data_IF_640505236356
#
_entry.id   IF_640505236356
#
_cell.length_a   1.000
_cell.length_b   1.000
_cell.length_c   1.000
_cell.angle_alpha   90.00
_cell.angle_beta   90.00
_cell.angle_gamma   90.00
#
_symmetry.space_group_name_H-M   'P 1'
#
loop_
_entity.id
_entity.type
_entity.pdbx_description
1 polymer ?
#
# COMPACT_ATOMS: atom_id res chain seq x y z
N UNK A 1 -32.21 -6.64 -17.98
CA UNK A 1 -32.14 -7.53 -17.19
C UNK A 1 -31.35 -7.73 -16.47
N UNK A 2 -30.90 -7.14 -15.17
CA UNK A 2 -30.07 -7.61 -14.06
C UNK A 2 -29.58 -8.92 -14.32
N UNK A 3 -28.18 -8.55 -14.50
CA UNK A 3 -27.33 -9.63 -14.12
C UNK A 3 -27.11 -10.47 -12.75
N UNK A 4 -28.25 -11.09 -11.98
CA UNK A 4 -27.72 -11.53 -10.66
C UNK A 4 -26.27 -12.11 -10.96
N UNK A 5 -25.54 -11.62 -10.72
CA UNK A 5 -24.10 -12.29 -10.31
C UNK A 5 -24.09 -13.51 -9.74
N UNK A 6 -23.85 -14.99 -10.25
CA UNK A 6 -24.24 -15.76 -8.93
C UNK A 6 -23.21 -15.39 -7.69
N UNK A 7 -23.96 -15.34 -6.79
CA UNK A 7 -22.70 -15.36 -5.45
C UNK A 7 -21.90 -16.11 -4.84
N UNK A 8 -20.89 -16.10 -5.39
CA UNK A 8 -19.58 -17.34 -5.28
C UNK A 8 -19.11 -17.73 -3.50
N UNK A 9 -19.16 -17.18 -3.02
CA UNK A 9 -19.47 -17.15 -1.25
C UNK A 9 -18.96 -15.39 -0.31
N UNK A 10 -18.31 -15.95 1.13
CA UNK A 10 -17.67 -15.15 1.61
C UNK A 10 -16.13 -15.47 1.45
N UNK A 11 -15.48 -14.52 1.56
CA UNK A 11 -14.00 -14.58 1.79
C UNK A 11 -13.40 -13.20 2.63
N UNK A 12 -12.24 -13.58 3.29
CA UNK A 12 -11.90 -12.65 4.61
C UNK A 12 -11.00 -12.64 3.87
N UNK A 13 -10.46 -11.23 3.85
CA UNK A 13 -9.01 -10.70 3.29
C UNK A 13 -8.46 -9.83 4.74
N UNK A 14 -7.48 -9.94 5.53
CA UNK A 14 -6.67 -9.72 6.39
C UNK A 14 -5.68 -8.60 6.22
N UNK A 15 -5.56 -7.78 7.12
CA UNK A 15 -4.50 -6.27 6.46
C UNK A 15 -3.72 -5.66 7.58
N UNK A 16 -2.72 -5.63 7.37
CA UNK A 16 -1.99 -4.48 9.16
C UNK A 16 -2.00 -3.10 8.79
N UNK A 17 -2.01 -2.66 9.67
CA UNK A 17 -2.15 -1.07 9.83
C UNK A 17 -1.42 -0.15 8.62
N UNK A 18 -0.56 -0.58 8.13
CA UNK A 18 0.18 0.56 7.18
C UNK A 18 -0.65 0.59 5.62
N UNK A 19 -0.10 1.80 4.70
CA UNK A 19 -0.77 1.81 3.51
C UNK A 19 -0.26 0.83 2.87
N UNK A 20 0.80 0.33 2.94
CA UNK A 20 1.56 -0.85 2.37
C UNK A 20 0.78 -1.89 2.24
N UNK A 21 0.00 -2.51 3.35
CA UNK A 21 -0.78 -3.42 3.40
C UNK A 21 -2.02 -3.23 2.60
N UNK A 22 -2.86 -1.88 3.66
CA UNK A 22 -4.00 -1.82 3.17
C UNK A 22 -4.38 -1.41 1.66
N UNK A 23 -3.68 -0.94 0.94
CA UNK A 23 -4.15 -0.49 -0.59
C UNK A 23 -4.14 -1.34 -1.07
N UNK A 24 -3.22 -2.40 -1.44
CA UNK A 24 -3.50 -3.89 -2.59
C UNK A 24 -4.53 -4.60 -1.62
N UNK A 25 -4.51 -4.64 -0.66
CA UNK A 25 -6.25 -5.17 0.43
C UNK A 25 -7.33 -4.63 -0.64
N UNK A 26 -7.06 -2.98 -0.23
CA UNK A 26 -8.61 -2.57 -1.02
C UNK A 26 -8.58 -3.07 -2.41
N UNK A 27 -7.58 -2.72 -3.42
CA UNK A 27 -7.94 -3.04 -4.64
C UNK A 27 -7.83 -4.73 -4.96
N UNK A 28 -7.58 -5.50 -4.09
CA UNK A 28 -8.24 -7.07 -4.29
C UNK A 28 -9.77 -6.88 -3.72
N UNK A 29 -10.17 -5.88 -2.98
CA UNK A 29 -11.24 -6.39 -2.46
C UNK A 29 -12.69 -6.11 -3.15
N UNK A 30 -11.82 -4.61 -3.73
CA UNK A 30 -13.17 -4.23 -5.41
C UNK A 30 -13.23 -5.51 -6.36
N UNK A 31 -12.16 -5.75 -7.10
CA UNK A 31 -12.15 -6.66 -7.86
C UNK A 31 -12.75 -7.81 -7.43
N UNK A 32 -12.94 -8.43 -6.62
CA UNK A 32 -13.56 -10.04 -5.82
C UNK A 32 -14.41 -9.57 -5.65
N UNK A 33 -15.19 -8.86 -4.76
CA UNK A 33 -16.86 -8.23 -5.23
C UNK A 33 -17.42 -7.54 -6.30
N UNK A 34 -16.25 -7.24 -7.52
CA UNK A 34 -17.19 -7.32 -8.80
C UNK A 34 -17.05 -8.61 -9.72
N UNK A 35 -16.56 -9.68 -8.92
CA UNK A 35 -17.07 -10.87 -9.78
C UNK A 35 -17.68 -11.99 -8.64
N UNK A 36 -18.38 -11.34 -7.48
CA UNK A 36 -19.66 -11.90 -7.06
C UNK A 36 -19.05 -12.63 -5.84
N UNK A 37 -18.04 -11.97 -5.11
CA UNK A 37 -17.28 -12.47 -3.58
C UNK A 37 -17.92 -11.14 -2.40
N UNK A 38 -18.70 -11.74 -1.39
CA UNK A 38 -18.66 -10.87 -0.29
C UNK A 38 -17.65 -10.99 0.29
N UNK A 39 -16.86 -9.73 0.43
CA UNK A 39 -15.73 -9.30 1.20
C UNK A 39 -15.80 -9.05 2.18
N UNK A 40 -14.98 -9.75 3.30
CA UNK A 40 -14.82 -8.76 4.37
C UNK A 40 -13.56 -8.43 4.94
N UNK A 41 -13.08 -7.38 5.32
CA UNK A 41 -11.74 -6.78 5.90
C UNK A 41 -11.71 -6.48 6.92
N UNK A 42 -10.50 -7.59 7.73
CA UNK A 42 -10.31 -7.56 9.14
C UNK A 42 -8.64 -6.48 8.86
N UNK A 43 -8.72 -5.14 9.96
CA UNK A 43 -7.74 -4.62 9.84
C UNK A 43 -7.39 -4.12 11.03
N UNK A 44 -6.31 -3.38 12.17
CA UNK A 44 -6.48 -3.06 12.96
C UNK A 44 -7.09 -0.98 13.21
N UNK A 45 -6.93 -0.49 13.83
CA UNK A 45 -7.24 0.70 14.53
C UNK A 45 -6.51 1.68 13.20
N UNK A 46 -4.86 1.92 13.21
CA UNK A 46 -4.40 2.35 12.21
C UNK A 46 -4.78 2.19 10.67
N UNK A 47 -5.02 1.05 10.15
CA UNK A 47 -5.36 0.57 9.17
C UNK A 47 -6.89 1.03 8.88
N UNK A 48 -7.68 1.38 9.64
CA UNK A 48 -9.29 1.70 8.97
C UNK A 48 -8.83 3.59 8.66
N UNK A 49 -7.74 3.84 8.93
CA UNK A 49 -8.10 5.32 8.09
C UNK A 49 -7.39 5.53 6.94
N UNK A 50 -7.21 4.19 6.30
CA UNK A 50 -6.74 4.13 4.41
C UNK A 50 -7.96 3.57 3.93
N UNK A 51 -9.44 2.76 4.86
CA UNK A 51 -10.21 2.24 3.66
C UNK A 51 -11.35 3.30 4.15
N UNK A 52 -12.14 3.21 3.33
CA UNK A 52 -13.41 4.24 2.82
C UNK A 52 -14.33 3.11 3.31
N UNK A 53 -15.02 3.39 4.60
CA UNK A 53 -15.94 3.07 5.71
C UNK A 53 -17.53 3.20 4.99
N UNK A 54 -17.93 4.11 3.51
CA UNK A 54 -18.87 4.32 3.05
C UNK A 54 -19.01 3.15 2.01
N UNK A 55 -17.96 2.60 1.88
CA UNK A 55 -18.03 1.45 0.26
C UNK A 55 -18.96 0.19 0.31
N UNK A 56 -19.74 -0.13 -0.71
CA UNK A 56 -20.32 -0.65 -0.22
C UNK A 56 -20.25 -2.58 -0.96
N UNK A 57 -18.38 -2.29 -1.36
CA UNK A 57 -17.71 -3.49 -1.82
C UNK A 57 -17.32 -4.63 -0.74
N UNK A 58 -17.10 -4.04 0.84
CA UNK A 58 -16.67 -4.66 1.62
C UNK A 58 -16.78 -4.53 2.95
N UNK A 59 -17.04 -4.93 3.84
CA UNK A 59 -17.34 -5.16 5.42
C UNK A 59 -15.77 -5.24 5.83
N UNK A 60 -16.15 -4.19 7.30
CA UNK A 60 -14.82 -3.61 8.12
C UNK A 60 -15.21 -4.14 9.24
N UNK A 61 -14.19 -4.85 9.84
CA UNK A 61 -13.91 -5.52 11.14
C UNK A 61 -13.06 -5.59 11.58
N UNK A 62 -12.73 -4.28 12.72
CA UNK A 62 -11.27 -3.68 13.48
C UNK A 62 -11.21 -4.37 14.22
N UNK A 63 -10.01 -5.23 14.39
CA UNK A 63 -9.42 -5.43 15.87
C UNK A 63 -8.93 -4.91 16.84
N UNK A 64 -8.81 -4.37 17.89
CA UNK A 64 -8.16 -3.70 19.06
C UNK A 64 -6.28 -4.36 18.87
N UNK A 65 -5.53 -4.02 18.16
CA UNK A 65 -4.30 -4.30 18.04
C UNK A 65 -3.30 -3.12 17.83
N UNK A 66 -2.83 -3.11 18.99
CA UNK A 66 -1.72 -1.49 18.98
C UNK A 66 -0.59 -2.21 18.75
N UNK A 67 -0.11 -1.68 18.20
CA UNK A 67 1.84 -2.10 18.14
C UNK A 67 2.93 -0.50 18.35
N UNK A 68 2.18 0.32 18.80
CA UNK A 68 2.78 1.97 19.06
C UNK A 68 3.71 2.20 19.96
N UNK A 69 3.45 1.03 21.26
CA UNK A 69 3.94 1.69 22.83
C UNK A 69 5.61 1.32 21.85
N UNK A 70 6.50 2.22 22.48
CA UNK A 70 8.20 2.84 22.19
C UNK A 70 8.80 1.76 23.13
N UNK A 71 8.15 1.12 23.97
CA UNK A 71 8.87 -0.01 25.11
C UNK A 71 8.46 -1.40 24.49
N UNK A 72 9.70 -2.32 24.03
CA UNK A 72 9.67 -3.43 23.79
C UNK A 72 8.76 -4.54 24.97
N UNK A 73 9.16 -4.09 26.12
CA UNK A 73 8.21 -5.45 27.60
C UNK A 73 7.08 -4.63 27.56
N UNK A 74 6.73 -3.53 27.12
CA UNK A 74 5.12 -2.81 26.87
C UNK A 74 4.30 -3.58 25.89
N UNK A 75 5.14 -3.01 25.02
CA UNK A 75 4.47 -4.12 23.61
C UNK A 75 4.21 -5.72 23.53
N UNK A 76 5.44 -6.49 24.05
CA UNK A 76 4.83 -7.40 24.31
C UNK A 76 3.75 -8.22 25.26
N UNK A 77 3.56 -7.29 26.26
CA UNK A 77 2.78 -7.79 27.19
C UNK A 77 1.43 -6.81 26.48
N UNK A 78 1.65 -6.06 26.06
CA UNK A 78 0.02 -5.64 25.55
C UNK A 78 -0.34 -6.83 23.87
N UNK A 79 0.70 -7.54 23.57
CA UNK A 79 0.45 -8.36 22.41
C UNK A 79 -0.14 -9.81 22.97
N UNK A 80 0.55 -9.87 24.29
CA UNK A 80 0.07 -11.27 24.39
C UNK A 80 -1.66 -11.54 25.14
N UNK A 81 -1.78 -10.50 25.50
CA UNK A 81 -3.41 -10.50 25.62
C UNK A 81 -4.44 -10.10 24.40
N UNK A 82 -3.88 -9.12 23.45
CA UNK A 82 -4.43 -8.64 22.53
C UNK A 82 -4.87 -9.43 21.17
N UNK A 83 -3.96 -10.86 21.09
CA UNK A 83 -3.37 -11.58 19.87
C UNK A 83 -4.87 -12.51 20.13
N UNK A 84 -4.45 -13.40 21.79
CA UNK A 84 -6.10 -14.10 21.99
C UNK A 84 -6.91 -13.45 21.61
N UNK A 85 -7.24 -12.57 22.20
CA UNK A 85 -9.17 -11.63 22.04
C UNK A 85 -9.08 -11.42 20.47
N UNK A 86 -8.15 -11.30 20.21
CA UNK A 86 -8.02 -10.98 18.50
C UNK A 86 -8.66 -12.09 17.73
N UNK A 87 -7.78 -13.37 18.06
CA UNK A 87 -8.15 -14.46 17.86
C UNK A 87 -9.73 -15.20 18.00
N UNK A 88 -9.49 -15.14 19.04
CA UNK A 88 -11.43 -15.72 19.52
C UNK A 88 -12.18 -14.53 18.84
N UNK A 89 -12.04 -13.51 18.37
CA UNK A 89 -13.33 -12.39 17.98
C UNK A 89 -13.13 -12.96 16.49
N UNK A 90 -12.23 -13.39 16.03
CA UNK A 90 -12.26 -13.79 14.38
C UNK A 90 -12.06 -14.78 14.46
N UNK A 91 -12.03 -15.93 15.10
CA UNK A 91 -12.83 -17.06 14.78
C UNK A 91 -14.06 -17.22 15.23
N UNK A 92 -15.00 -16.93 15.75
CA UNK A 92 -16.16 -16.53 16.02
C UNK A 92 -16.95 -16.15 15.12
N UNK A 93 -16.52 -14.84 14.07
CA UNK A 93 -16.84 -14.29 13.19
C UNK A 93 -16.87 -15.42 12.04
N UNK A 94 -15.58 -16.15 11.82
CA UNK A 94 -15.57 -17.19 10.64
C UNK A 94 -16.05 -18.41 11.28
N UNK A 95 -16.79 -18.55 12.28
CA UNK A 95 -17.35 -19.94 12.25
C UNK A 95 -18.43 -19.75 12.30
N UNK A 96 -19.30 -18.65 12.26
CA UNK A 96 -20.91 -18.01 11.94
C UNK A 96 -20.76 -17.45 10.42
N UNK A 97 -19.11 -17.04 9.64
CA UNK A 97 -19.88 -16.41 8.14
C UNK A 97 -19.48 -17.64 7.01
N UNK A 98 -18.64 -18.85 7.86
CA UNK A 98 -18.08 -19.89 7.11
C UNK A 98 -17.29 -19.52 5.41
N UNK A 99 -16.09 -18.50 5.66
CA UNK A 99 -15.55 -18.35 4.52
C UNK A 99 -15.27 -19.26 3.63
N UNK A 100 -14.76 -18.81 2.22
CA UNK A 100 -14.05 -19.87 1.65
C UNK A 100 -12.79 -20.51 1.66
N UNK A 101 -12.34 -18.67 1.64
CA UNK A 101 -11.02 -18.62 2.08
C UNK A 101 -10.34 -17.65 3.02
N UNK A 102 -9.31 -17.45 3.39
CA UNK A 102 -8.62 -16.17 4.18
C UNK A 102 -7.68 -15.70 3.24
N UNK A 103 -7.12 -14.75 2.91
CA UNK A 103 -5.70 -14.13 2.34
C UNK A 103 -5.37 -12.71 3.31
N UNK A 104 -3.63 -12.68 3.61
CA UNK A 104 -3.61 -12.63 4.52
C UNK A 104 -2.43 -11.25 3.90
N UNK A 105 -2.30 -9.97 4.29
CA UNK A 105 -1.69 -8.82 3.28
C UNK A 105 -0.50 -8.53 4.27
N UNK A 106 -0.35 -9.17 5.70
CA UNK A 106 1.08 -8.89 6.35
C UNK A 106 0.19 -8.10 7.32
N UNK A 107 1.52 -7.68 8.31
CA UNK A 107 1.72 -7.12 9.69
C UNK A 107 1.10 -7.94 10.87
N UNK A 108 1.22 -7.38 11.94
CA UNK A 108 1.23 -8.21 13.13
C UNK A 108 -0.10 -8.75 13.07
N UNK A 109 -1.44 -7.51 13.28
CA UNK A 109 -3.04 -7.56 13.20
C UNK A 109 -3.44 -8.67 12.27
N UNK A 110 -2.62 -9.60 11.58
CA UNK A 110 -3.26 -10.37 10.35
C UNK A 110 -3.29 -11.74 11.17
N UNK A 111 -1.74 -11.80 12.30
CA UNK A 111 -1.07 -13.22 13.11
C UNK A 111 -2.78 -14.06 13.42
N UNK A 112 -3.42 -12.97 14.06
CA UNK A 112 -4.75 -13.73 15.21
C UNK A 112 -6.01 -14.33 13.52
N UNK A 113 -6.09 -13.35 12.82
CA UNK A 113 -7.04 -14.14 11.68
C UNK A 113 -6.14 -15.06 10.70
N UNK A 114 -4.86 -15.44 10.55
CA UNK A 114 -4.12 -16.65 10.05
C UNK A 114 -4.22 -17.67 10.84
N UNK A 115 -4.09 -17.62 12.60
CA UNK A 115 -4.05 -18.66 12.93
C UNK A 115 -5.52 -19.22 12.92
N UNK A 116 -6.40 -18.54 13.00
CA UNK A 116 -8.06 -19.14 13.48
C UNK A 116 -8.48 -19.54 11.85
N UNK A 117 -7.74 -19.01 10.67
CA UNK A 117 -8.01 -19.74 9.68
C UNK A 117 -7.07 -21.08 9.25
N UNK A 118 -6.12 -21.51 10.21
CA UNK A 118 -5.36 -22.96 9.80
C UNK A 118 -6.45 -23.58 11.04
N UNK A 119 -6.38 -23.07 12.28
CA UNK A 119 -6.83 -24.09 13.23
C UNK A 119 -8.73 -24.37 12.61
N UNK A 120 -9.00 -23.42 11.96
CA UNK A 120 -10.32 -24.16 11.31
C UNK A 120 -10.40 -24.45 9.86
N UNK A 121 -9.45 -25.07 9.64
CA UNK A 121 -8.96 -25.94 8.39
C UNK A 121 -9.76 -24.99 6.88
N UNK A 122 -9.80 -23.67 7.15
CA UNK A 122 -9.98 -22.91 6.14
C UNK A 122 -8.82 -22.42 5.07
N UNK A 123 -8.70 -22.47 3.76
CA UNK A 123 -8.00 -22.23 2.90
C UNK A 123 -7.50 -20.98 3.09
N UNK A 124 -6.13 -21.11 3.66
CA UNK A 124 -5.19 -19.43 4.24
C UNK A 124 -4.16 -19.59 2.51
N UNK A 125 -4.14 -18.25 2.55
CA UNK A 125 -3.47 -17.56 1.33
C UNK A 125 -2.72 -16.60 1.83
N UNK A 126 -1.26 -16.31 1.56
CA UNK A 126 -0.89 -14.52 1.85
C UNK A 126 -0.48 -13.78 0.31
N UNK A 127 -0.33 -12.46 0.67
CA UNK A 127 0.29 -11.82 -0.21
C UNK A 127 1.23 -10.77 0.40
N UNK A 128 2.39 -10.93 -0.41
CA UNK A 128 3.80 -10.24 -0.02
C UNK A 128 4.23 -9.04 -0.67
N UNK A 129 3.84 -7.64 -0.63
CA UNK A 129 4.13 -6.43 -1.38
C UNK A 129 5.63 -6.22 -1.58
N UNK A 130 6.55 -7.06 -0.46
CA UNK A 130 7.96 -6.26 -0.38
C UNK A 130 8.89 -7.51 -0.54
N UNK A 131 10.14 -7.32 -1.07
CA UNK A 131 10.82 -7.84 -1.69
C UNK A 131 11.39 -8.92 -0.61
N UNK A 132 11.00 -8.81 0.85
CA UNK A 132 11.60 -9.04 1.75
C UNK A 132 10.37 -9.90 2.28
N UNK A 133 10.14 -11.41 2.46
CA UNK A 133 8.65 -11.59 3.33
C UNK A 133 8.68 -11.53 4.71
N UNK A 134 7.52 -10.83 4.92
CA UNK A 134 7.07 -10.22 6.22
C UNK A 134 7.05 -11.64 7.02
N UNK A 135 7.84 -11.11 8.41
CA UNK A 135 8.27 -12.20 9.78
C UNK A 135 6.34 -13.15 9.96
N UNK A 136 5.16 -12.03 9.67
CA UNK A 136 4.11 -12.99 10.20
C UNK A 136 3.80 -13.59 9.03
N UNK A 137 4.32 -13.16 7.51
CA UNK A 137 3.83 -14.21 6.54
C UNK A 137 4.93 -15.38 6.30
N UNK A 138 6.16 -14.87 6.70
CA UNK A 138 7.66 -16.20 6.86
C UNK A 138 6.79 -17.25 7.79
N UNK A 139 5.77 -17.23 8.81
CA UNK A 139 5.63 -18.28 9.78
C UNK A 139 4.18 -18.72 9.28
N UNK A 140 2.99 -18.08 8.96
CA UNK A 140 2.06 -18.76 8.22
C UNK A 140 2.60 -19.52 7.08
N UNK A 141 3.48 -19.09 6.06
CA UNK A 141 4.10 -19.70 4.72
C UNK A 141 3.86 -21.08 4.40
N UNK A 142 3.93 -21.76 6.15
CA UNK A 142 4.15 -23.31 5.61
C UNK A 142 2.56 -23.81 6.01
N UNK A 143 1.64 -23.10 6.34
CA UNK A 143 0.31 -23.42 6.28
C UNK A 143 -0.31 -22.88 5.28
N UNK A 144 -0.24 -22.39 4.67
CA UNK A 144 -0.88 -21.42 3.72
C UNK A 144 -0.48 -22.29 2.03
N UNK A 145 -1.62 -22.14 1.63
CA UNK A 145 -1.83 -23.10 0.22
C UNK A 145 -0.92 -23.01 -0.97
N UNK A 146 -0.88 -21.29 -1.14
CA UNK A 146 -0.02 -20.55 -1.65
C UNK A 146 0.39 -18.85 -0.98
N UNK A 147 1.20 -18.23 -2.01
CA UNK A 147 1.85 -17.43 -0.80
C UNK A 147 2.09 -16.41 -3.11
N UNK A 148 1.41 -15.15 -2.69
CA UNK A 148 1.21 -14.57 -3.88
C UNK A 148 2.23 -13.55 -3.68
N UNK A 149 3.05 -12.83 -4.68
CA UNK A 149 4.11 -12.22 -4.08
C UNK A 149 4.29 -11.47 -5.31
N UNK A 150 4.99 -9.84 -5.07
CA UNK A 150 4.90 -8.98 -5.77
C UNK A 150 5.80 -8.99 -6.94
N UNK A 151 7.49 -9.38 -6.27
CA UNK A 151 8.96 -9.65 -6.63
C UNK A 151 9.28 -10.90 -7.10
N UNK A 152 9.65 -11.58 -8.37
CA UNK A 152 9.85 -13.05 -8.57
C UNK A 152 11.03 -13.52 -7.54
N UNK A 153 11.70 -12.36 -6.76
CA UNK A 153 13.10 -13.05 -5.87
C UNK A 153 12.91 -12.94 -4.74
N UNK A 154 11.62 -12.67 -4.10
CA UNK A 154 11.17 -12.50 -2.39
C UNK A 154 12.18 -13.14 -2.09
N UNK A 155 12.93 -12.50 -0.96
CA UNK A 155 13.62 -13.54 0.50
C UNK A 155 12.89 -14.08 1.05
N UNK A 156 13.19 -15.22 1.66
CA UNK A 156 12.98 -16.10 2.56
C UNK A 156 11.02 -16.67 2.12
N UNK A 157 10.95 -16.57 0.82
CA UNK A 157 10.13 -16.91 0.51
C UNK A 157 9.96 -18.70 0.23
N UNK A 158 9.27 -19.74 0.39
CA UNK A 158 9.20 -21.19 -0.33
C UNK A 158 8.88 -21.14 -1.54
N UNK A 159 9.49 -21.46 -2.61
CA UNK A 159 9.38 -21.14 -4.28
C UNK A 159 8.78 -22.22 -4.57
N UNK A 160 7.97 -23.57 -3.62
CA UNK A 160 7.12 -24.53 -4.11
C UNK A 160 5.54 -24.07 -4.19
N UNK A 161 5.66 -22.68 -3.26
CA UNK A 161 4.13 -22.71 -2.82
C UNK A 161 4.05 -20.80 -3.17
N UNK A 162 5.32 -20.45 -3.81
CA UNK A 162 5.14 -18.76 -3.90
C UNK A 162 4.89 -19.09 -5.85
N UNK A 163 4.33 -17.53 -5.86
CA UNK A 163 3.34 -17.64 -6.95
C UNK A 163 3.57 -15.56 -7.27
N UNK A 164 4.71 -15.82 -8.42
CA UNK A 164 4.43 -14.29 -8.83
C UNK A 164 3.40 -14.10 -9.26
N UNK A 165 2.91 -12.66 -8.69
CA UNK A 165 1.55 -12.68 -9.17
C UNK A 165 1.99 -10.59 -9.59
N UNK A 166 2.46 -10.04 -9.08
CA UNK A 166 2.30 -8.55 -8.76
C UNK A 166 1.75 -8.13 -7.74
N UNK A 167 1.50 -6.98 -8.00
CA UNK A 167 0.69 -6.33 -6.31
C UNK A 167 -0.49 -5.77 -6.69
N UNK A 168 -1.41 -6.36 -6.36
CA UNK A 168 -2.59 -5.70 -6.82
C UNK A 168 -2.48 -3.77 -6.87
N UNK A 169 -2.92 -3.55 -7.63
CA UNK A 169 -3.07 -2.06 -7.81
C UNK A 169 -4.69 -1.31 -8.19
N UNK A 170 -4.78 -0.46 -7.71
CA UNK A 170 -6.28 0.09 -7.67
C UNK A 170 -6.65 0.26 -9.26
N UNK A 171 -8.02 0.41 -9.38
CA UNK A 171 -8.98 0.28 -10.42
C UNK A 171 -8.32 1.89 -11.38
N UNK A 172 -8.29 2.70 -10.57
CA UNK A 172 -7.68 4.39 -10.90
C UNK A 172 -6.19 4.19 -11.86
N UNK A 173 -5.65 3.65 -11.25
CA UNK A 173 -4.25 3.12 -11.68
C UNK A 173 -4.19 2.92 -12.58
N UNK A 174 -4.94 1.45 -12.68
CA UNK A 174 -5.11 0.24 -13.92
C UNK A 174 -5.67 1.11 -15.50
N UNK A 175 -6.54 1.63 -14.48
CA UNK A 175 -7.05 2.94 -16.29
C UNK A 175 -5.97 3.99 -16.73
N UNK A 176 -4.74 4.02 -16.38
CA UNK A 176 -3.50 5.06 -16.68
C UNK A 176 -2.65 3.98 -17.43
N UNK A 177 -2.75 2.54 -17.44
CA UNK A 177 -2.15 1.37 -18.40
C UNK A 177 -1.95 1.84 -19.44
N UNK A 178 -0.58 2.07 -20.24
CA UNK A 178 -0.86 2.26 -21.89
C UNK A 178 -0.93 3.92 -22.17
N UNK A 179 -0.82 4.86 -20.89
CA UNK A 179 -1.04 6.60 -21.21
C UNK A 179 -0.02 6.79 -21.82
N UNK A 180 -0.23 7.77 -23.43
CA UNK A 180 0.95 8.25 -23.79
C UNK A 180 1.60 9.01 -22.93
N UNK A 181 3.27 8.75 -22.82
CA UNK A 181 4.03 9.26 -21.98
C UNK A 181 5.18 10.66 -23.21
N UNK A 182 4.73 11.74 -22.65
CA UNK A 182 5.46 13.16 -23.29
C UNK A 182 7.30 12.65 -22.69
N UNK A 183 8.02 12.52 -23.27
CA UNK A 183 9.24 12.48 -22.59
C UNK A 183 9.70 13.86 -22.37
N UNK A 184 10.79 14.40 -22.11
CA UNK A 184 11.62 15.50 -22.18
C UNK A 184 11.74 16.02 -23.28
N UNK A 185 11.18 16.95 -23.10
CA UNK A 185 10.74 17.78 -24.38
C UNK A 185 11.04 19.49 -24.88
N UNK A 186 10.55 20.55 -25.52
CA UNK A 186 10.45 21.51 -25.70
C UNK A 186 9.41 22.21 -24.77
N UNK A 187 8.77 21.46 -24.20
CA UNK A 187 7.45 21.50 -23.46
C UNK A 187 8.06 21.81 -22.10
N UNK A 188 7.25 22.48 -21.60
CA UNK A 188 7.06 22.21 -20.04
C UNK A 188 7.30 21.06 -19.31
N UNK A 189 8.21 20.50 -18.14
CA UNK A 189 8.57 19.12 -17.55
C UNK A 189 7.52 19.17 -16.07
N UNK A 190 7.17 18.49 -15.87
CA UNK A 190 6.45 18.08 -14.60
C UNK A 190 7.30 16.78 -13.43
N UNK A 191 7.22 17.23 -12.58
CA UNK A 191 8.45 16.42 -12.01
C UNK A 191 6.97 15.74 -10.45
N UNK A 192 7.11 14.73 -10.49
CA UNK A 192 5.95 14.36 -9.21
C UNK A 192 7.12 13.68 -8.12
N UNK A 193 7.00 13.95 -7.14
CA UNK A 193 7.75 14.32 -5.78
C UNK A 193 7.05 13.44 -5.05
N UNK A 194 6.94 12.11 -4.49
CA UNK A 194 5.98 11.16 -3.33
C UNK A 194 7.07 10.55 -2.21
N UNK A 195 6.47 10.97 -1.37
CA UNK A 195 7.33 10.78 -0.03
C UNK A 195 6.81 9.24 0.59
N UNK A 196 5.45 8.62 0.10
CA UNK A 196 4.84 7.35 0.68
C UNK A 196 3.77 8.07 1.83
N UNK A 197 3.27 6.81 2.56
CA UNK A 197 2.09 7.50 3.39
C UNK A 197 2.55 7.73 4.40
N UNK A 198 3.70 8.06 5.00
CA UNK A 198 3.87 8.65 5.48
C UNK A 198 5.30 10.12 5.52
N UNK A 199 5.09 10.42 4.12
CA UNK A 199 6.08 11.47 3.99
C UNK A 199 7.43 11.16 4.15
N UNK A 200 8.51 12.08 2.98
CA UNK A 200 9.32 11.86 3.12
C UNK A 200 10.25 13.23 3.56
N UNK A 201 10.66 13.31 4.30
CA UNK A 201 11.54 14.71 5.21
C UNK A 201 12.83 14.53 4.49
N UNK A 202 13.61 13.41 4.13
CA UNK A 202 14.81 13.52 3.55
C UNK A 202 14.88 14.26 2.42
N UNK A 203 13.35 13.90 1.17
CA UNK A 203 12.82 14.85 0.02
C UNK A 203 12.65 16.30 0.03
N UNK A 204 11.88 16.30 1.15
CA UNK A 204 11.71 17.76 1.57
C UNK A 204 12.84 18.62 1.81
N UNK A 205 14.38 18.04 2.28
CA UNK A 205 15.36 18.91 2.78
C UNK A 205 15.91 19.15 1.89
N UNK A 206 16.15 17.97 1.10
CA UNK A 206 17.25 17.62 0.02
C UNK A 206 16.78 18.25 -1.73
N UNK A 207 15.52 18.36 -1.89
CA UNK A 207 15.12 18.28 -3.44
C UNK A 207 15.08 19.86 -3.15
N UNK A 208 14.52 20.65 -2.60
CA UNK A 208 14.70 22.01 -3.11
C UNK A 208 16.41 22.23 -3.57
N UNK A 209 16.96 21.84 -2.23
CA UNK A 209 18.56 22.24 -2.72
C UNK A 209 19.30 21.82 -4.17
N UNK A 210 18.76 20.98 -4.16
CA UNK A 210 19.14 19.88 -5.54
C UNK A 210 18.86 20.87 -7.06
N UNK A 211 17.67 21.51 -6.91
CA UNK A 211 16.95 21.63 -7.81
C UNK A 211 17.60 23.60 -8.17
N UNK A 212 17.62 23.86 -6.65
CA UNK A 212 18.90 25.27 -6.80
C UNK A 212 20.02 25.22 -7.79
N UNK A 213 20.42 24.43 -7.85
CA UNK A 213 21.60 24.16 -8.38
C UNK A 213 21.24 24.25 -9.98
N UNK A 214 20.58 23.95 -10.42
CA UNK A 214 19.97 23.99 -11.94
C UNK A 214 19.94 24.97 -12.87
N UNK A 215 20.19 25.19 -13.80
CA UNK A 215 20.04 26.29 -14.78
C UNK A 215 18.95 27.39 -14.82
N UNK A 216 18.55 28.68 -15.00
CA UNK A 216 17.53 29.36 -14.53
C UNK A 216 16.63 28.93 -16.03
N UNK A 217 17.18 28.59 -17.30
CA UNK A 217 16.18 27.82 -18.39
C UNK A 217 15.76 26.81 -17.99
N UNK A 218 16.33 26.14 -16.87
CA UNK A 218 15.43 24.28 -16.68
C UNK A 218 14.57 24.81 -15.48
N UNK A 219 14.64 25.58 -14.91
CA UNK A 219 13.92 26.25 -13.40
C UNK A 219 12.62 26.63 -14.45
N UNK A 220 12.80 27.43 -15.25
CA UNK A 220 11.69 28.03 -15.90
C UNK A 220 10.36 27.24 -16.56
N UNK A 221 10.86 25.55 -16.78
CA UNK A 221 10.50 25.24 -17.37
C UNK A 221 9.35 23.89 -16.60
N UNK A 222 10.03 24.07 -15.34
CA UNK A 222 9.11 22.76 -13.88
C UNK A 222 7.99 23.38 -13.53
N UNK A 223 7.57 22.29 -13.21
CA UNK A 223 6.21 22.24 -12.69
C UNK A 223 6.51 20.86 -11.35
N UNK A 224 6.16 21.63 -10.28
CA UNK A 224 6.60 20.19 -9.15
C UNK A 224 5.41 20.16 -8.45
N UNK A 225 4.87 18.81 -8.17
CA UNK A 225 4.01 18.25 -7.32
C UNK A 225 4.78 17.50 -6.52
N UNK A 226 4.85 18.33 -5.08
CA UNK A 226 5.92 17.49 -3.80
C UNK A 226 4.53 16.94 -2.66
N UNK A 227 4.75 16.10 -2.35
CA UNK A 227 3.65 15.66 -1.06
C UNK A 227 5.22 15.23 -0.06
N UNK A 228 4.48 16.30 0.81
CA UNK A 228 5.71 16.90 2.45
C UNK A 228 4.64 16.48 3.00
N UNK A 229 5.02 16.13 4.53
CA UNK A 229 4.22 16.20 5.55
C UNK A 229 4.14 17.54 5.70
N UNK A 230 2.78 17.45 7.13
CA UNK A 230 2.42 18.72 7.52
C UNK A 230 3.02 19.84 7.85
N UNK A 231 3.79 19.52 8.57
CA UNK A 231 5.11 20.23 9.16
C UNK A 231 5.75 20.89 8.13
N UNK A 232 6.44 20.13 7.00
CA UNK A 232 7.09 20.78 5.96
C UNK A 232 6.70 21.62 4.69
N UNK A 233 5.27 21.30 4.89
CA UNK A 233 4.39 22.10 3.79
C UNK A 233 4.87 23.39 3.17
N UNK A 234 4.71 24.39 4.38
CA UNK A 234 4.96 26.20 4.49
C UNK A 234 6.67 26.23 4.21
N UNK A 235 7.54 25.54 4.75
CA UNK A 235 8.97 25.64 4.21
C UNK A 235 9.28 24.96 2.72
N UNK A 236 8.79 23.89 2.34
CA UNK A 236 9.43 23.24 1.27
C UNK A 236 8.35 24.43 -0.42
N UNK A 237 7.56 24.62 0.32
CA UNK A 237 6.24 25.66 -0.70
C UNK A 237 7.75 27.02 -0.58
N UNK A 238 8.20 27.73 0.41
CA UNK A 238 8.78 28.99 0.48
C UNK A 238 9.90 28.50 0.08
N UNK A 239 10.35 27.87 -0.21
CA UNK A 239 11.56 26.91 -1.03
C UNK A 239 11.48 27.27 -2.70
N UNK A 240 10.67 26.61 -3.00
CA UNK A 240 10.23 26.48 -4.16
C UNK A 240 9.69 27.49 -4.91
N UNK A 241 9.12 28.88 -4.05
CA UNK A 241 8.40 30.07 -4.44
C UNK A 241 9.84 31.20 -4.24
N UNK A 242 10.60 31.24 -3.67
CA UNK A 242 11.85 31.71 -3.66
C UNK A 242 12.51 31.90 -4.83
N UNK A 243 12.60 30.42 -6.16
CA UNK A 243 13.27 30.21 -6.82
C UNK A 243 12.08 30.21 -8.11
N UNK A 244 11.17 31.18 -7.66
CA UNK A 244 9.89 31.02 -8.84
C UNK A 244 9.44 29.92 -9.39
N UNK A 245 9.41 29.10 -8.79
CA UNK A 245 9.40 28.09 -9.43
C UNK A 245 8.04 27.67 -9.41
N UNK A 246 6.97 26.74 -10.59
CA UNK A 246 5.34 26.49 -9.62
C UNK A 246 5.54 25.43 -9.35
N UNK A 247 4.52 25.11 -7.79
CA UNK A 247 5.34 24.50 -7.01
C UNK A 247 3.29 23.70 -6.48
N UNK A 248 2.96 22.69 -6.35
CA UNK A 248 2.42 22.39 -5.49
C UNK A 248 2.64 21.90 -4.31
N UNK A 249 2.45 22.03 -3.12
CA UNK A 249 3.05 20.85 -1.77
C UNK A 249 2.08 20.93 -1.25
N UNK A 250 1.48 19.37 -1.22
CA UNK A 250 0.58 18.78 -0.27
C UNK A 250 0.65 17.64 0.47
N UNK A 251 -0.15 17.03 1.59
CA UNK A 251 0.59 16.17 2.36
C UNK A 251 0.40 15.24 1.63
N UNK A 252 -1.14 15.04 0.55
CA UNK A 252 -1.41 14.00 0.46
C UNK A 252 -2.11 14.84 -1.15
N UNK A 253 -2.29 13.75 -2.68
CA UNK A 253 -2.82 14.20 -3.44
C UNK A 253 -3.78 12.71 -3.68
N UNK A 254 -5.05 13.70 -4.27
CA UNK A 254 -6.01 12.51 -4.26
C UNK A 254 -6.39 12.13 -5.80
N UNK A 255 -5.50 12.35 -6.50
CA UNK A 255 -5.44 12.15 -8.00
C UNK A 255 -4.28 11.53 -8.28
N UNK A 256 -3.05 10.70 -7.63
CA UNK A 256 -2.39 10.68 -7.58
C UNK A 256 -1.78 9.59 -8.67
N UNK A 257 -2.98 8.78 -9.43
CA UNK A 257 -2.72 8.57 -10.38
C UNK A 257 -3.16 9.44 -12.35
N UNK A 258 -3.45 10.29 -11.89
CA UNK A 258 -2.93 11.51 -12.84
C UNK A 258 -1.90 12.37 -12.88
N UNK A 259 -1.08 12.57 -11.87
CA UNK A 259 -0.31 13.13 -11.80
C UNK A 259 0.78 12.40 -11.88
N UNK A 260 1.10 10.86 -12.17
CA UNK A 260 2.07 9.98 -12.28
C UNK A 260 1.83 10.16 -13.94
N UNK A 261 0.50 10.35 -14.27
CA UNK A 261 0.39 9.35 -15.87
C UNK A 261 0.81 11.23 -16.85
N UNK A 262 0.77 12.19 -15.57
CA UNK A 262 0.81 14.04 -16.67
C UNK A 262 2.81 13.65 -16.52
N UNK A 263 3.44 12.92 -15.64
CA UNK A 263 4.60 13.30 -15.05
C UNK A 263 5.83 12.85 -16.28
N UNK A 264 6.86 13.56 -16.57
CA UNK A 264 7.79 13.86 -17.09
C UNK A 264 9.07 12.46 -16.48
N UNK A 265 8.99 13.01 -14.97
CA UNK A 265 9.82 12.40 -13.75
C UNK A 265 9.28 11.91 -12.56
N UNK A 266 9.80 11.01 -11.84
CA UNK A 266 9.03 10.75 -10.57
C UNK A 266 10.20 10.89 -9.76
N UNK A 267 10.10 11.28 -8.73
CA UNK A 267 11.39 11.14 -7.72
C UNK A 267 10.39 10.34 -6.09
N UNK A 268 10.73 9.55 -6.03
CA UNK A 268 10.31 9.03 -4.65
C UNK A 268 10.65 8.08 -4.05
N UNK A 269 10.15 7.33 -3.02
CA UNK A 269 10.72 6.34 -1.89
C UNK A 269 10.17 5.05 -3.09
N UNK A 270 11.33 3.92 -2.40
CA UNK A 270 11.25 2.99 -2.98
C UNK A 270 9.89 1.79 -2.01
N UNK A 271 9.12 2.30 -2.18
CA UNK A 271 7.81 2.04 -1.49
C UNK A 271 7.34 0.84 -3.03
N UNK A 272 7.24 -0.03 -1.98
CA UNK A 272 5.97 -1.32 -3.11
C UNK A 272 5.10 -1.40 -4.08
N UNK A 273 4.02 -0.43 -3.02
CA UNK A 273 2.68 0.12 -4.14
C UNK A 273 3.11 1.39 -4.79
N UNK A 274 3.93 1.73 -4.33
CA UNK A 274 4.33 3.64 -5.76
C UNK A 274 4.99 2.88 -6.57
N UNK A 275 5.94 1.80 -6.36
CA UNK A 275 6.68 0.75 -7.45
C UNK A 275 5.16 0.12 -8.58
N UNK A 276 4.34 0.10 -7.85
CA UNK A 276 3.54 -1.00 -8.50
C UNK A 276 2.73 -0.09 -9.67
N UNK A 277 2.16 0.92 -8.99
CA UNK A 277 1.71 2.64 -9.83
C UNK A 277 2.41 3.03 -10.85
N UNK A 278 3.97 3.16 -10.62
CA UNK A 278 4.43 3.39 -11.39
C UNK A 278 5.01 2.39 -12.80
N UNK A 279 5.25 1.09 -12.27
CA UNK A 279 5.26 0.34 -13.62
C UNK A 279 4.09 0.41 -14.24
N UNK A 280 3.23 0.56 -13.59
CA UNK A 280 2.08 0.17 -14.67
C UNK A 280 1.30 1.57 -15.40
N UNK A 281 1.89 2.43 -15.26
CA UNK A 281 1.54 3.81 -15.87
C UNK A 281 2.81 3.98 -16.73
N UNK A 282 4.03 3.51 -16.55
CA UNK A 282 5.09 3.14 -17.23
C UNK A 282 5.78 4.78 -17.30
N UNK A 283 5.90 5.46 -16.24
CA UNK A 283 6.98 6.85 -16.00
C UNK A 283 8.39 6.35 -15.52
N UNK A 284 9.17 6.97 -15.98
CA UNK A 284 10.64 7.01 -15.35
C UNK A 284 10.80 7.40 -13.89
N UNK A 285 11.66 7.20 -12.87
CA UNK A 285 11.84 7.66 -11.48
C UNK A 285 12.90 7.44 -11.26
N UNK A 286 13.23 8.13 -10.57
CA UNK A 286 14.63 8.30 -9.42
C UNK A 286 14.05 7.62 -8.00
N UNK A 287 14.76 6.16 -7.85
CA UNK A 287 13.78 5.87 -6.81
C UNK A 287 15.20 5.98 -5.16
N UNK A 288 14.28 6.49 -4.63
CA UNK A 288 15.58 6.97 -2.97
C UNK A 288 14.72 5.70 -2.24
N UNK A 289 15.91 4.45 -1.51
CA UNK A 289 15.67 3.53 -0.75
C UNK A 289 15.51 4.04 0.53
N UNK A 290 14.57 4.02 1.88
CA UNK A 290 15.12 4.47 3.39
C UNK A 290 16.07 3.36 3.36
N UNK A 291 16.95 4.06 4.35
CA UNK A 291 17.94 3.70 4.54
C UNK A 291 18.46 2.77 5.66
N UNK A 292 17.19 2.29 6.46
CA UNK A 292 16.90 0.89 6.37
C UNK A 292 16.00 0.00 6.22
N UNK A 293 15.88 0.31 5.09
CA UNK A 293 14.82 -1.28 4.09
C UNK A 293 16.13 -2.13 4.29
N UNK A 294 14.74 -3.45 5.04
CA UNK A 294 15.51 -4.83 5.02
C UNK A 294 14.48 -5.44 3.62
#
# INVERSE_FOLDING_TARGET
>A
GWNVMDKKGICVLSTGGTGGHVLPCTALATELNAIGWEVIIFTDVRGLQYLDKSSNEYSIEVLKISSETASLRKKILELSYQLPLGALASGKLMLRKKPKFVLGFGGVSTFPILLMSVLLRIPTFIQEQNAVLGRVNRFFQRFSAKVFCHFSNTLFLDPKIGLNTGNPVRNKVLKKFNSQYLGPGPWPITVLVLGGSQGARLLSDALPNCIETLSKKTKERLTIFHQARKDDIDRVFAAYRAMDLRACVRPFFEDVERLISESQIIICRAGSNTLADISIVGRPAILIPLKHAK
#
